data_IF_636022523004
#
_entry.id   IF_636022523004
#
_cell.length_a   1.000
_cell.length_b   1.000
_cell.length_c   1.000
_cell.angle_alpha   90.00
_cell.angle_beta   90.00
_cell.angle_gamma   90.00
#
_symmetry.space_group_name_H-M   'P 1'
#
loop_
_entity.id
_entity.type
_entity.pdbx_description
1 polymer ?
#
# COMPACT_ATOMS: atom_id res chain seq x y z
N UNK A 1 -5.21 25.54 -3.61
CA UNK A 1 -3.95 24.37 -3.85
C UNK A 1 -4.06 22.70 -3.76
N UNK A 2 -3.69 22.80 -4.86
CA UNK A 2 -4.42 20.78 -4.76
C UNK A 2 -3.34 20.55 -4.08
N UNK A 3 -4.02 19.15 -3.00
CA UNK A 3 -3.57 18.34 -2.75
C UNK A 3 -3.13 17.01 -2.92
N UNK A 4 -2.73 17.24 -4.44
CA UNK A 4 -2.04 15.95 -5.03
C UNK A 4 -0.84 17.20 -5.73
N UNK A 5 0.31 16.73 -6.22
CA UNK A 5 1.42 17.29 -6.85
C UNK A 5 1.97 16.15 -8.02
N UNK A 6 1.47 15.33 -7.51
CA UNK A 6 1.67 14.07 -9.09
C UNK A 6 0.10 13.40 -9.48
N UNK A 7 0.02 13.02 -11.26
CA UNK A 7 -0.95 12.48 -11.15
C UNK A 7 -0.36 11.52 -12.68
N UNK A 8 -1.27 10.38 -12.76
CA UNK A 8 -1.08 9.33 -13.61
C UNK A 8 -2.24 8.82 -14.31
N UNK A 9 -2.52 8.69 -15.71
CA UNK A 9 -3.52 8.36 -16.14
C UNK A 9 -3.53 6.73 -16.71
N UNK A 10 -4.63 6.48 -16.93
CA UNK A 10 -5.07 4.81 -17.61
C UNK A 10 -6.13 5.22 -17.96
N UNK A 11 -5.78 5.05 -19.72
CA UNK A 11 -6.64 5.52 -20.90
C UNK A 11 -7.56 4.31 -21.05
N UNK A 12 -6.68 3.03 -20.67
CA UNK A 12 -8.01 1.42 -21.12
C UNK A 12 -8.65 1.15 -20.15
N UNK A 13 -8.24 1.84 -18.49
CA UNK A 13 -9.29 1.08 -17.46
C UNK A 13 -10.29 2.72 -16.96
N UNK A 14 -10.07 3.81 -17.52
CA UNK A 14 -10.40 5.14 -17.14
C UNK A 14 -10.26 5.47 -15.90
N UNK A 15 -8.81 5.21 -15.31
CA UNK A 15 -8.80 5.54 -14.13
C UNK A 15 -7.54 6.68 -13.71
N UNK A 16 -7.64 7.35 -12.95
CA UNK A 16 -6.53 8.71 -12.55
C UNK A 16 -5.92 8.07 -11.50
N UNK A 17 -4.60 8.02 -10.92
CA UNK A 17 -3.78 7.88 -9.56
C UNK A 17 -3.58 9.68 -9.49
N UNK A 18 -3.93 9.80 -8.38
CA UNK A 18 -3.63 11.07 -7.71
C UNK A 18 -2.51 10.92 -6.61
N UNK A 19 -1.75 11.58 -6.27
CA UNK A 19 -0.46 11.65 -5.62
C UNK A 19 -0.35 12.58 -4.40
N UNK A 20 -0.90 12.10 -3.43
CA UNK A 20 -1.13 13.75 -2.08
C UNK A 20 0.16 13.89 -1.79
N UNK A 21 0.10 15.55 -1.65
CA UNK A 21 1.59 15.91 -1.87
C UNK A 21 1.97 15.80 0.35
N UNK A 22 3.44 15.34 0.65
CA UNK A 22 3.59 14.65 1.84
C UNK A 22 3.40 15.95 2.78
N UNK A 23 3.30 17.29 2.48
CA UNK A 23 3.63 18.43 3.31
C UNK A 23 2.07 18.50 3.90
N UNK A 24 1.38 18.72 2.77
CA UNK A 24 0.22 18.78 3.19
C UNK A 24 -0.73 17.60 3.45
N UNK A 25 -0.15 16.37 3.55
CA UNK A 25 -0.58 15.06 3.85
C UNK A 25 -0.84 15.46 5.88
N UNK A 26 0.38 15.70 6.09
CA UNK A 26 0.93 15.66 7.43
C UNK A 26 -0.55 17.11 8.28
N UNK A 27 -0.75 18.55 7.18
CA UNK A 27 -1.73 19.00 7.71
C UNK A 27 -3.45 18.59 7.99
N UNK A 28 -3.69 18.06 6.50
CA UNK A 28 -4.81 17.58 6.21
C UNK A 28 -5.29 16.25 7.31
N UNK A 29 -4.35 15.63 7.26
CA UNK A 29 -4.32 14.04 8.63
C UNK A 29 -4.09 14.45 9.94
N UNK A 30 -3.34 15.80 9.88
CA UNK A 30 -3.18 15.66 11.64
C UNK A 30 -4.41 16.93 12.28
N UNK A 31 -5.20 17.17 11.68
CA UNK A 31 -6.62 17.92 11.70
C UNK A 31 -7.76 16.87 11.67
N UNK A 32 -7.81 15.97 10.94
CA UNK A 32 -8.12 14.65 11.24
C UNK A 32 -8.67 14.13 12.54
N UNK A 33 -7.66 14.01 12.89
CA UNK A 33 -7.17 13.04 14.24
C UNK A 33 -8.25 13.79 15.65
N UNK A 34 -8.01 14.91 15.20
CA UNK A 34 -8.56 15.98 16.69
C UNK A 34 -10.31 16.31 16.58
N UNK A 35 -10.63 15.53 15.63
CA UNK A 35 -12.01 16.09 15.74
C UNK A 35 -12.72 14.82 15.40
N UNK A 36 -13.13 13.99 16.29
CA UNK A 36 -14.29 12.92 16.48
C UNK A 36 -15.60 13.41 16.09
N UNK A 37 -16.32 13.02 14.96
CA UNK A 37 -17.08 12.71 14.71
C UNK A 37 -17.34 13.72 13.07
N UNK A 38 -17.08 12.68 12.25
CA UNK A 38 -17.66 13.14 10.74
C UNK A 38 -16.66 11.60 9.65
N UNK A 39 -16.93 10.59 9.12
CA UNK A 39 -16.44 9.85 8.54
C UNK A 39 -16.13 9.82 6.95
N UNK A 40 -18.05 10.70 6.90
CA UNK A 40 -18.99 10.36 5.81
C UNK A 40 -18.65 11.71 4.63
N UNK A 41 -18.52 12.81 5.43
CA UNK A 41 -18.11 14.30 4.66
C UNK A 41 -16.93 14.49 3.79
N UNK A 42 -15.77 13.66 5.04
CA UNK A 42 -14.44 13.96 4.20
C UNK A 42 -13.96 13.26 3.21
N UNK A 43 -14.77 11.78 3.42
CA UNK A 43 -14.32 11.11 1.71
C UNK A 43 -14.87 11.54 0.75
N UNK A 44 -15.99 12.75 1.22
CA UNK A 44 -16.38 13.38 -0.21
C UNK A 44 -15.48 14.22 -0.53
N UNK A 45 -14.89 14.86 0.35
CA UNK A 45 -13.74 15.88 0.19
C UNK A 45 -12.53 15.54 -0.67
N UNK A 46 -12.21 14.48 -0.60
CA UNK A 46 -11.31 13.71 -1.45
C UNK A 46 -11.34 13.21 -2.72
N UNK A 47 -12.35 12.78 -2.85
CA UNK A 47 -13.45 12.46 -4.49
C UNK A 47 -13.63 13.73 -5.03
N UNK A 48 -13.93 14.60 -4.62
CA UNK A 48 -14.37 15.97 -4.98
C UNK A 48 -13.05 17.04 -5.41
N UNK A 49 -12.07 16.36 -4.64
CA UNK A 49 -10.58 17.24 -4.68
C UNK A 49 -9.82 16.29 -5.96
N UNK A 50 -10.27 15.35 -5.99
CA UNK A 50 -9.96 14.03 -7.29
C UNK A 50 -10.67 15.02 -8.68
N UNK A 51 -11.58 14.66 -8.58
CA UNK A 51 -12.42 15.17 -10.03
C UNK A 51 -11.88 16.62 -10.30
N UNK A 52 -12.14 17.31 -9.60
CA UNK A 52 -11.15 19.06 -9.90
C UNK A 52 -10.03 18.80 -10.43
N UNK A 53 -9.23 17.71 -10.47
CA UNK A 53 -7.95 17.89 -10.59
C UNK A 53 -8.04 17.16 -11.86
N UNK A 54 -8.90 16.03 -12.27
CA UNK A 54 -9.17 15.60 -13.50
C UNK A 54 -9.87 16.57 -14.48
N UNK A 55 -10.81 17.49 -13.97
CA UNK A 55 -11.45 18.29 -14.65
C UNK A 55 -10.00 19.35 -15.34
N UNK A 56 -8.97 19.87 -14.75
CA UNK A 56 -7.71 20.59 -14.83
C UNK A 56 -7.07 19.40 -16.16
N UNK A 57 -6.61 18.48 -15.33
CA UNK A 57 -5.29 17.76 -16.14
C UNK A 57 -6.06 16.95 -16.95
N UNK A 58 -7.48 16.57 -17.38
CA UNK A 58 -7.84 15.55 -18.94
C UNK A 58 -8.29 16.21 -19.73
N UNK A 59 -8.38 15.84 -20.87
CA UNK A 59 -9.71 16.76 -21.73
C UNK A 59 -10.59 16.36 -21.49
N UNK A 60 -11.43 18.15 -21.92
CA UNK A 60 -12.52 18.00 -21.93
C UNK A 60 -13.90 16.72 -22.32
N UNK A 61 -14.45 16.06 -21.46
CA UNK A 61 -15.13 15.21 -21.69
C UNK A 61 -14.95 13.52 -21.22
N UNK A 62 -13.55 13.69 -20.90
CA UNK A 62 -13.14 12.37 -20.46
C UNK A 62 -13.66 11.71 -19.09
N UNK A 63 -14.25 10.78 -19.27
CA UNK A 63 -15.12 9.68 -18.20
C UNK A 63 -13.42 8.83 -17.47
N UNK A 64 -13.82 9.48 -16.70
CA UNK A 64 -13.21 8.81 -15.51
C UNK A 64 -13.79 8.02 -14.61
N UNK A 65 -13.71 6.22 -14.53
CA UNK A 65 -14.36 5.37 -13.58
C UNK A 65 -14.12 5.64 -12.16
N UNK A 66 -12.64 5.34 -12.07
CA UNK A 66 -12.11 5.41 -10.72
C UNK A 66 -10.98 6.17 -10.22
N UNK A 67 -11.04 6.59 -9.07
CA UNK A 67 -9.58 7.63 -8.35
C UNK A 67 -8.81 6.88 -7.58
N UNK A 68 -7.28 6.56 -8.12
CA UNK A 68 -6.79 6.13 -6.72
C UNK A 68 -5.89 7.15 -6.37
N UNK A 69 -5.85 7.21 -5.31
CA UNK A 69 -5.13 8.20 -4.07
C UNK A 69 -4.03 7.66 -3.84
N UNK A 70 -3.02 7.67 -3.82
CA UNK A 70 -1.63 7.50 -3.25
C UNK A 70 -1.28 8.73 -2.66
N UNK A 71 -0.14 7.76 -1.61
CA UNK A 71 0.48 9.01 -0.87
C UNK A 71 1.94 8.39 -0.75
N UNK A 72 2.44 9.24 -1.80
CA UNK A 72 4.29 8.25 -1.74
C UNK A 72 3.94 7.15 -3.19
N UNK A 73 4.15 5.83 -3.09
CA UNK A 73 3.89 4.43 -3.63
C UNK A 73 2.33 4.13 -2.82
N UNK A 74 1.79 4.28 -1.37
CA UNK A 74 0.91 3.77 -0.77
C UNK A 74 -0.64 4.12 -1.52
N UNK A 75 -1.05 3.15 -2.24
CA UNK A 75 -2.23 3.15 -2.57
C UNK A 75 -3.64 3.39 -1.21
N UNK A 76 -3.67 4.85 -0.81
CA UNK A 76 -4.48 5.07 0.11
C UNK A 76 -5.96 4.67 0.50
N UNK A 77 -6.52 5.22 -1.08
CA UNK A 77 -7.83 4.19 -1.24
C UNK A 77 -7.91 4.66 -2.89
N UNK A 78 -9.16 3.68 -3.19
CA UNK A 78 -9.75 3.87 -4.48
C UNK A 78 -11.13 4.51 -4.37
N UNK A 79 -11.66 5.55 -5.55
CA UNK A 79 -12.87 6.03 -4.83
C UNK A 79 -13.61 5.88 -6.31
N UNK A 80 -14.93 5.44 -6.07
CA UNK A 80 -15.30 5.15 -7.28
C UNK A 80 -16.58 6.39 -7.44
N UNK A 81 -16.74 6.89 -8.80
CA UNK A 81 -17.91 7.93 -9.03
C UNK A 81 -19.31 7.37 -8.45
N UNK A 82 -19.57 6.13 -8.94
CA UNK A 82 -21.02 5.85 -7.97
C UNK A 82 -21.23 5.51 -6.72
N UNK A 83 -20.14 4.36 -6.23
CA UNK A 83 -20.17 3.83 -4.88
C UNK A 83 -19.40 5.00 -3.91
N UNK A 84 -18.40 5.96 -4.41
CA UNK A 84 -17.63 7.04 -3.17
C UNK A 84 -16.69 6.17 -3.09
N UNK A 85 -15.99 5.79 -1.66
CA UNK A 85 -14.46 5.45 -1.83
C UNK A 85 -14.80 3.15 -0.97
N UNK A 86 -15.16 3.06 -2.37
CA UNK A 86 -14.86 1.69 -2.50
C UNK A 86 -13.83 0.90 -1.07
N UNK A 87 -14.06 -0.02 -0.15
CA UNK A 87 -12.99 -0.23 0.62
C UNK A 87 -11.82 -1.83 -0.22
N UNK A 88 -11.22 -1.12 -0.78
CA UNK A 88 -10.33 -1.77 -1.08
C UNK A 88 -9.16 -1.32 -0.51
N UNK A 89 -8.97 -1.37 0.75
CA UNK A 89 -7.73 -1.33 1.38
C UNK A 89 -6.73 -2.16 0.94
N UNK A 90 -5.88 -1.62 0.25
CA UNK A 90 -4.62 -2.26 -0.57
C UNK A 90 -4.54 -3.71 -0.34
N UNK A 91 -5.19 -4.55 -1.58
CA UNK A 91 -4.40 -5.48 -1.64
C UNK A 91 -3.02 -5.03 -2.40
N UNK A 92 -2.14 -4.29 -1.99
CA UNK A 92 -1.22 -4.07 -2.53
C UNK A 92 -0.80 -5.32 -3.63
N UNK A 93 -0.23 -5.72 -4.76
CA UNK A 93 -0.04 -6.99 -5.50
C UNK A 93 1.18 -7.77 -4.84
N UNK A 94 0.83 -8.76 -4.31
CA UNK A 94 1.77 -9.66 -3.59
C UNK A 94 3.33 -9.62 -4.26
N UNK A 95 4.07 -8.74 -3.44
CA UNK A 95 5.07 -7.84 -3.94
C UNK A 95 6.05 -8.96 -3.77
N UNK A 96 6.28 -9.68 -2.71
CA UNK A 96 6.94 -10.59 -1.71
C UNK A 96 6.91 -11.93 -2.61
N UNK A 97 8.49 -12.30 -2.95
CA UNK A 97 8.11 -13.84 -3.02
C UNK A 97 9.25 -14.45 -1.42
N UNK A 98 9.11 -14.96 -0.93
CA UNK A 98 9.66 -16.20 0.28
C UNK A 98 10.05 -17.28 -0.38
N UNK A 99 11.15 -17.55 -0.03
CA UNK A 99 11.30 -19.27 -0.41
C UNK A 99 11.59 -19.81 0.55
N UNK A 100 10.51 -20.95 0.79
CA UNK A 100 10.22 -21.96 1.89
C UNK A 100 11.70 -22.60 2.33
N UNK A 101 12.44 -22.23 3.86
CA UNK A 101 13.11 -22.91 3.68
C UNK A 101 12.60 -24.27 5.01
N UNK A 102 14.09 -25.67 5.09
CA UNK A 102 13.82 -26.29 5.70
C UNK A 102 12.96 -26.62 6.72
N UNK A 103 12.05 -27.22 7.09
CA UNK A 103 11.28 -27.63 8.55
C UNK A 103 10.13 -26.13 8.58
N UNK A 104 10.07 -25.51 7.75
CA UNK A 104 8.68 -24.45 7.79
C UNK A 104 7.84 -24.45 7.55
N UNK A 105 6.89 -24.20 8.56
CA UNK A 105 5.19 -24.04 7.84
C UNK A 105 4.46 -23.27 7.64
N UNK A 106 3.48 -22.79 6.43
CA UNK A 106 2.92 -21.89 6.48
C UNK A 106 2.85 -20.86 7.72
N UNK A 107 2.16 -21.56 8.88
CA UNK A 107 2.13 -20.69 10.40
C UNK A 107 3.15 -20.16 10.72
N UNK A 108 4.60 -20.47 10.28
CA UNK A 108 5.88 -19.76 10.67
C UNK A 108 5.87 -18.85 10.17
N UNK A 109 5.83 -18.69 8.68
CA UNK A 109 6.08 -17.70 7.62
C UNK A 109 4.64 -16.72 7.85
N UNK A 110 3.53 -17.19 7.93
CA UNK A 110 2.30 -15.91 8.62
C UNK A 110 2.88 -15.25 9.48
N UNK A 111 3.84 -15.73 10.78
CA UNK A 111 4.27 -15.61 11.92
C UNK A 111 4.95 -14.38 11.61
N UNK A 112 6.51 -14.75 11.06
CA UNK A 112 7.44 -13.97 10.74
C UNK A 112 7.09 -12.98 9.68
N UNK A 113 6.18 -13.04 8.75
CA UNK A 113 5.70 -11.83 8.16
C UNK A 113 4.56 -10.81 8.93
N UNK A 114 3.97 -11.55 10.12
CA UNK A 114 2.70 -10.78 10.68
C UNK A 114 1.95 -10.58 9.52
N UNK A 115 1.64 -11.62 9.30
CA UNK A 115 0.20 -11.73 8.00
C UNK A 115 -0.64 -12.57 8.06
N UNK A 116 -1.76 -12.66 8.00
CA UNK A 116 -2.99 -13.25 8.23
C UNK A 116 -2.62 -14.68 7.25
N UNK A 117 -2.51 -16.12 7.89
CA UNK A 117 -2.79 -17.42 6.58
C UNK A 117 -3.90 -17.76 5.79
N UNK A 118 -4.59 -17.16 6.19
CA UNK A 118 -5.97 -17.25 4.84
C UNK A 118 -5.32 -16.37 4.04
N UNK A 119 -4.97 -15.02 4.07
CA UNK A 119 -4.61 -13.81 2.97
C UNK A 119 -3.31 -14.67 2.67
N UNK A 120 -2.32 -15.44 3.04
CA UNK A 120 -1.49 -16.23 2.50
C UNK A 120 -1.84 -17.20 1.95
N UNK A 121 -2.59 -18.09 2.07
CA UNK A 121 -2.99 -19.38 1.71
C UNK A 121 -4.03 -18.42 0.01
N UNK A 122 -4.92 -18.05 0.26
CA UNK A 122 -5.59 -17.31 -1.10
C UNK A 122 -4.47 -16.55 -1.90
N UNK A 123 -3.47 -15.80 -1.51
CA UNK A 123 -2.62 -15.15 -2.83
C UNK A 123 -1.90 -16.58 -3.33
N UNK A 124 -1.50 -17.51 -2.59
CA UNK A 124 -0.66 -18.55 -3.39
C UNK A 124 -1.70 -19.20 -3.85
N UNK A 125 -3.05 -19.86 -4.29
CA UNK A 125 -4.04 -20.55 -4.50
C UNK A 125 -4.00 -22.02 -3.89
N UNK A 126 -3.41 -21.58 -2.86
CA UNK A 126 -3.30 -23.78 -1.98
C UNK A 126 -4.57 -23.57 -1.03
N UNK A 127 -4.68 -24.76 -1.39
CA UNK A 127 -6.24 -25.70 -1.17
C UNK A 127 -5.87 -26.07 0.46
N UNK A 128 -5.01 -25.71 1.45
CA UNK A 128 -4.72 -25.91 2.53
C UNK A 128 -3.38 -25.62 3.00
N UNK A 129 -2.88 -26.20 4.25
CA UNK A 129 -1.26 -25.64 4.98
C UNK A 129 -0.17 -26.03 4.36
N UNK A 130 -0.07 -27.11 3.42
CA UNK A 130 1.04 -28.00 2.86
C UNK A 130 1.79 -26.98 1.88
N UNK A 131 3.26 -26.65 2.38
CA UNK A 131 4.50 -26.29 1.10
C UNK A 131 5.01 -27.03 1.40
N UNK A 132 6.29 -26.87 0.47
CA UNK A 132 7.03 -27.99 0.09
C UNK A 132 8.69 -26.90 0.41
N UNK A 133 9.53 -27.33 0.63
CA UNK A 133 10.86 -26.56 0.92
C UNK A 133 11.35 -26.06 -0.41
N UNK A 134 11.97 -24.94 -0.38
CA UNK A 134 12.08 -24.73 -2.14
C UNK A 134 11.12 -23.72 -2.46
N UNK A 135 9.71 -24.10 -1.93
CA UNK A 135 8.49 -23.51 -2.73
C UNK A 135 8.96 -21.74 -2.42
N UNK A 136 8.20 -21.11 -4.10
CA UNK A 136 8.26 -19.56 -3.68
C UNK A 136 6.95 -18.74 -3.18
N UNK A 137 6.34 -18.29 -1.74
CA UNK A 137 5.34 -18.28 -1.03
C UNK A 137 5.35 -17.01 -1.56
N UNK A 138 4.30 -16.32 -2.49
CA UNK A 138 3.74 -14.75 -2.47
C UNK A 138 3.44 -14.22 -1.37
N UNK A 139 4.16 -13.43 -0.74
CA UNK A 139 3.60 -12.74 0.78
C UNK A 139 3.14 -11.08 0.34
N UNK A 140 1.89 -10.97 1.15
CA UNK A 140 1.01 -9.50 0.73
C UNK A 140 2.01 -8.58 1.43
N UNK A 141 2.30 -7.56 0.50
CA UNK A 141 3.36 -6.16 0.72
C UNK A 141 2.31 -5.20 0.27
N UNK A 142 3.13 -4.14 1.06
CA UNK A 142 3.40 -2.58 0.17
C UNK A 142 5.09 -2.47 -0.23
N UNK A 143 5.05 -1.79 -1.27
CA UNK A 143 6.47 -0.92 -1.49
C UNK A 143 6.62 0.29 -0.66
N UNK A 144 7.94 0.12 -0.24
CA UNK A 144 8.56 1.49 0.26
C UNK A 144 10.04 1.95 -0.22
N UNK A 145 9.60 2.89 -1.24
CA UNK A 145 11.05 3.76 -1.55
C UNK A 145 11.40 4.20 -0.58
N UNK A 146 13.08 3.88 0.33
CA UNK A 146 13.42 4.69 0.74
C UNK A 146 13.98 6.02 0.71
N UNK A 147 13.21 6.87 1.71
CA UNK A 147 13.92 8.97 1.38
C UNK A 147 14.55 8.96 2.50
N UNK A 148 15.18 10.14 2.43
CA UNK A 148 16.43 10.80 3.44
C UNK A 148 15.52 10.64 5.13
N UNK A 149 16.77 10.23 5.64
CA UNK A 149 16.34 10.04 6.83
C UNK A 149 15.92 8.78 7.54
N UNK A 150 15.33 7.85 6.38
CA UNK A 150 14.79 6.38 6.84
C UNK A 150 16.20 5.62 7.32
N UNK A 151 15.65 4.86 8.28
CA UNK A 151 16.55 3.83 8.59
C UNK A 151 15.71 2.71 8.81
N UNK A 152 15.78 1.04 8.58
CA UNK A 152 15.09 0.14 8.22
C UNK A 152 14.29 0.06 10.00
N UNK A 153 14.76 0.44 11.58
CA UNK A 153 13.89 0.64 12.41
C UNK A 153 13.14 1.46 12.37
N UNK A 154 13.24 2.17 11.66
CA UNK A 154 12.09 3.72 11.39
C UNK A 154 11.43 2.91 10.80
N UNK A 155 11.26 2.31 9.71
CA UNK A 155 10.66 1.61 8.79
C UNK A 155 9.63 0.78 9.31
N UNK A 156 10.03 -0.25 9.92
CA UNK A 156 9.79 -1.12 11.00
C UNK A 156 8.83 -0.93 11.86
N UNK A 157 9.00 0.23 12.83
CA UNK A 157 8.07 0.76 13.32
C UNK A 157 7.00 1.58 13.33
N UNK A 158 7.63 2.20 11.75
CA UNK A 158 6.34 2.81 11.04
C UNK A 158 5.12 2.06 10.87
N UNK A 159 5.37 0.66 10.32
CA UNK A 159 4.80 -0.32 9.32
C UNK A 159 4.22 -1.34 10.81
N UNK A 160 4.93 -1.48 12.12
CA UNK A 160 4.53 -2.02 13.03
C UNK A 160 4.46 -3.40 12.45
N UNK A 161 5.72 -3.89 12.10
CA UNK A 161 6.76 -5.05 11.48
C UNK A 161 8.15 -4.72 12.13
N UNK A 162 8.61 -6.19 12.05
CA UNK A 162 9.91 -6.29 12.55
C UNK A 162 10.95 -5.96 11.69
N UNK A 163 11.64 -5.42 12.01
CA UNK A 163 13.33 -5.06 10.84
C UNK A 163 13.35 -6.70 10.32
N UNK A 164 13.43 -7.79 10.68
CA UNK A 164 14.14 -9.19 10.54
C UNK A 164 12.59 -9.71 9.46
N UNK A 165 11.47 -9.05 10.00
CA UNK A 165 10.65 -9.61 8.49
C UNK A 165 10.61 -8.92 7.44
N UNK A 166 11.26 -7.36 7.61
CA UNK A 166 11.60 -6.55 6.32
C UNK A 166 12.99 -7.29 6.12
N UNK A 167 13.95 -7.46 5.96
CA UNK A 167 15.21 -8.13 5.86
C UNK A 167 14.97 -9.48 5.22
N UNK A 168 14.53 -10.36 5.62
CA UNK A 168 14.07 -11.72 5.25
C UNK A 168 13.44 -11.49 3.95
N UNK A 169 12.02 -10.24 3.63
CA UNK A 169 11.78 -10.37 2.51
C UNK A 169 12.01 -9.50 1.38
N UNK A 170 13.33 -8.93 1.80
CA UNK A 170 14.13 -7.68 0.78
C UNK A 170 15.57 -8.41 0.52
N UNK A 171 15.74 -9.86 1.22
CA UNK A 171 16.93 -10.45 0.75
C UNK A 171 17.69 -9.26 1.22
N UNK A 172 18.11 -8.47 2.56
CA UNK A 172 19.06 -7.67 2.98
C UNK A 172 20.31 -8.57 4.01
N UNK A 173 20.92 -8.03 3.45
CA UNK A 173 22.22 -8.91 4.41
C UNK A 173 22.52 -7.62 5.54
N UNK A 174 22.15 -6.69 5.39
CA UNK A 174 22.39 -5.25 5.82
C UNK A 174 21.38 -4.31 6.55
N UNK A 175 21.49 -3.48 7.82
CA UNK A 175 20.42 -2.28 7.65
C UNK A 175 20.50 -1.37 6.91
N UNK A 176 21.90 -0.96 6.14
CA UNK A 176 22.21 -0.10 5.41
C UNK A 176 21.15 -0.12 3.81
N UNK A 177 20.70 1.07 3.99
CA UNK A 177 19.50 1.52 2.66
C UNK A 177 19.93 2.64 2.27
N UNK A 178 19.82 2.48 0.88
CA UNK A 178 20.33 3.73 0.04
C UNK A 178 18.95 4.31 -0.59
N UNK A 179 19.10 5.40 -0.57
CA UNK A 179 18.06 6.88 -1.00
C UNK A 179 17.39 6.16 -2.28
N UNK A 180 15.99 6.21 -2.71
CA UNK A 180 15.53 5.37 -3.38
C UNK A 180 15.09 3.86 -3.72
N UNK A 181 15.48 3.23 -2.75
CA UNK A 181 15.46 1.59 -2.67
C UNK A 181 14.04 1.74 -2.27
N UNK A 182 13.63 0.75 -3.16
CA UNK A 182 12.20 -0.38 -2.64
C UNK A 182 12.64 -1.05 -1.85
N UNK A 183 11.76 -0.85 -0.82
CA UNK A 183 11.41 -2.36 0.00
C UNK A 183 10.16 -2.79 0.37
N UNK A 184 10.06 -4.10 0.22
CA UNK A 184 8.64 -4.76 0.35
C UNK A 184 8.74 -4.99 1.64
N UNK A 185 7.39 -4.23 2.26
CA UNK A 185 7.24 -4.21 3.65
C UNK A 185 5.92 -5.13 3.89
N UNK A 186 5.68 -6.46 4.52
CA UNK A 186 4.94 -7.09 5.10
C UNK A 186 3.56 -6.20 5.18
N UNK A 187 2.42 -6.95 4.68
CA UNK A 187 1.00 -6.24 5.30
C UNK A 187 0.09 -6.82 5.98
N UNK A 188 0.47 -6.03 7.52
CA UNK A 188 -0.59 -6.73 8.68
C UNK A 188 -2.21 -6.62 8.22
N UNK A 189 -2.67 -7.69 7.90
CA UNK A 189 -4.24 -7.73 7.71
C UNK A 189 -4.50 -8.07 9.44
N UNK A 190 -5.03 -7.16 9.80
CA UNK A 190 -6.21 -7.17 10.85
C UNK A 190 -7.50 -8.15 10.88
#
# INVERSE_FOLDING_TARGET
MSIYYKYDWDEENKELTVYINPTEAFYEFSVEYASNHEKLSKRKNLLDSARKLASEVLPKGTVVNSYRVKFQQFLIAVLDEKNGATRELLEGPACGSYKVKQNETLKDISQMFSVDENSLRKVNQLDGDTIFVGMNIKVPCYLHTVVTSDSLLKIAKRYDISRDSIRRLNNLDTDCLKIGQELKIPKRMQ
#
